data_IF_727478577275
#
_entry.id   IF_727478577275
#
_cell.length_a   1.000
_cell.length_b   1.000
_cell.length_c   1.000
_cell.angle_alpha   90.00
_cell.angle_beta   90.00
_cell.angle_gamma   90.00
#
_symmetry.space_group_name_H-M   'P 1'
#
loop_
_entity.id
_entity.type
_entity.pdbx_description
1 polymer ?
#
# COMPACT_ATOMS: atom_id res chain seq x y z
N UNK A 1 5.23 -1.87 -9.76
CA UNK A 1 6.87 -1.19 -9.50
C UNK A 1 6.82 -0.64 -8.40
N UNK A 2 7.68 -1.46 -7.70
CA UNK A 2 8.24 -1.19 -6.61
C UNK A 2 9.01 0.10 -6.40
N UNK A 3 9.20 1.24 -5.24
CA UNK A 3 10.00 2.15 -5.84
C UNK A 3 10.02 2.63 -3.90
N UNK A 4 11.53 3.39 -4.05
CA UNK A 4 11.76 4.00 -3.34
C UNK A 4 11.22 5.04 -2.36
N UNK A 5 10.97 5.57 -1.00
CA UNK A 5 9.99 6.50 -0.61
C UNK A 5 10.85 7.57 -1.60
N UNK A 6 11.93 8.17 -1.64
CA UNK A 6 12.60 9.48 -2.49
C UNK A 6 11.09 9.09 -3.50
N UNK A 7 11.56 8.16 -4.73
CA UNK A 7 10.29 7.90 -5.68
C UNK A 7 9.05 7.99 -5.62
N UNK A 8 8.54 7.75 -4.82
CA UNK A 8 7.25 8.15 -4.51
C UNK A 8 6.85 9.20 -4.11
N UNK A 9 7.22 9.58 -3.09
CA UNK A 9 6.94 11.18 -2.65
C UNK A 9 7.29 12.06 -4.53
N UNK A 10 8.32 12.07 -5.21
CA UNK A 10 8.42 12.95 -6.44
C UNK A 10 6.86 12.50 -6.99
N UNK A 11 6.42 11.12 -7.25
CA UNK A 11 5.42 10.67 -7.88
C UNK A 11 3.92 11.13 -7.61
N UNK A 12 3.82 10.78 -6.24
CA UNK A 12 2.94 11.56 -5.77
C UNK A 12 2.70 12.75 -5.40
N UNK A 13 3.55 13.80 -5.17
CA UNK A 13 3.71 15.43 -5.70
C UNK A 13 3.18 15.69 -7.23
N UNK A 14 3.66 14.70 -8.36
CA UNK A 14 3.20 15.07 -9.60
C UNK A 14 2.12 14.82 -9.69
N UNK A 15 1.47 13.32 -9.58
CA UNK A 15 -0.05 13.14 -9.11
C UNK A 15 -0.87 14.19 -8.94
N UNK A 16 -0.38 14.54 -7.62
CA UNK A 16 -1.03 15.71 -6.97
C UNK A 16 -1.12 17.25 -7.80
N UNK A 17 -0.18 17.05 -8.23
CA UNK A 17 -0.15 18.65 -8.70
C UNK A 17 -1.00 18.68 -10.52
N UNK A 18 -1.37 17.09 -10.64
CA UNK A 18 -2.28 17.12 -11.99
C UNK A 18 -3.42 16.88 -11.42
N UNK A 19 -4.00 17.25 -10.11
CA UNK A 19 -5.12 16.81 -9.23
C UNK A 19 -5.62 15.19 -9.44
N UNK A 20 -4.76 14.78 -9.43
CA UNK A 20 -5.40 13.10 -8.88
C UNK A 20 -5.22 12.83 -7.67
N UNK A 21 -6.50 11.92 -7.68
CA UNK A 21 -7.06 10.94 -6.74
C UNK A 21 -5.56 10.09 -5.92
N UNK A 22 -5.37 10.06 -4.72
CA UNK A 22 -4.65 8.84 -4.66
C UNK A 22 -4.98 8.31 -3.28
N UNK A 23 -5.27 6.66 -3.35
CA UNK A 23 -5.60 5.63 -2.72
C UNK A 23 -3.88 5.22 -1.97
N UNK A 24 -3.76 4.84 -0.43
CA UNK A 24 -3.05 3.76 -0.11
C UNK A 24 -3.64 2.88 1.12
N UNK A 25 -3.00 1.85 0.57
CA UNK A 25 -3.42 0.23 0.88
C UNK A 25 -2.11 -0.15 2.05
N UNK A 26 -2.67 -0.70 2.95
CA UNK A 26 -0.96 -1.18 3.76
C UNK A 26 -1.47 -2.14 3.85
N UNK A 27 -0.47 -3.29 4.09
CA UNK A 27 -0.89 -4.81 4.79
C UNK A 27 0.43 -5.37 4.69
N UNK A 28 0.49 -7.10 5.31
CA UNK A 28 1.82 -7.88 5.16
C UNK A 28 1.25 -8.46 4.07
N UNK A 29 0.66 -8.43 3.87
CA UNK A 29 -0.14 -9.60 2.42
C UNK A 29 0.69 -10.91 2.65
N UNK A 30 0.94 -11.42 3.12
CA UNK A 30 1.12 -13.06 3.48
C UNK A 30 0.56 -13.74 2.52
N UNK A 31 1.17 -14.83 2.05
CA UNK A 31 0.51 -15.73 1.10
C UNK A 31 -0.71 -14.80 -0.08
N UNK A 32 -0.13 -13.88 -1.10
CA UNK A 32 -1.36 -13.14 -1.74
C UNK A 32 -2.09 -14.25 -2.35
N UNK A 33 -3.49 -14.62 -1.69
CA UNK A 33 -4.71 -15.14 -1.95
C UNK A 33 -5.83 -14.15 -2.53
N UNK A 34 -6.96 -14.88 -3.10
CA UNK A 34 -7.87 -13.68 -4.09
C UNK A 34 -8.42 -12.64 -3.22
N UNK A 35 -8.38 -12.72 -1.49
CA UNK A 35 -8.92 -11.81 -1.01
C UNK A 35 -8.10 -10.62 -0.98
N UNK A 36 -6.94 -10.58 -0.69
CA UNK A 36 -5.98 -9.80 -1.23
C UNK A 36 -5.66 -8.84 -2.98
N UNK A 37 -6.06 -9.78 -3.37
CA UNK A 37 -6.18 -9.28 -4.94
C UNK A 37 -7.33 -8.41 -5.40
N UNK A 38 -9.04 -9.12 -4.15
CA UNK A 38 -9.85 -8.62 -4.54
C UNK A 38 -9.50 -6.88 -3.82
N UNK A 39 -9.35 -7.04 -2.65
CA UNK A 39 -9.30 -6.05 -2.09
C UNK A 39 -8.25 -4.47 -2.45
N UNK A 40 -7.30 -5.15 -3.07
CA UNK A 40 -6.11 -4.29 -3.98
C UNK A 40 -6.74 -3.88 -5.67
N UNK A 41 -7.77 -4.76 -5.84
CA UNK A 41 -8.64 -4.38 -7.28
C UNK A 41 -9.56 -2.99 -6.81
N UNK A 42 -10.45 -3.28 -5.91
CA UNK A 42 -11.62 -1.94 -5.18
C UNK A 42 -10.53 -0.71 -4.73
N UNK A 43 -9.61 -1.05 -4.01
CA UNK A 43 -8.66 0.24 -3.73
C UNK A 43 -8.20 1.14 -5.14
N UNK A 44 -7.93 0.16 -6.37
CA UNK A 44 -7.35 0.54 -7.08
C UNK A 44 -8.66 1.13 -8.07
N UNK A 45 -9.81 1.22 -8.04
CA UNK A 45 -11.08 1.70 -8.63
C UNK A 45 -11.43 2.96 -7.88
N UNK A 46 -10.80 3.14 -6.41
CA UNK A 46 -11.51 4.14 -5.72
C UNK A 46 -10.37 5.28 -5.92
N UNK A 47 -9.56 5.47 -7.13
CA UNK A 47 -8.24 6.81 -7.49
C UNK A 47 -7.81 6.35 -8.56
N UNK A 48 -7.03 7.11 -8.67
CA UNK A 48 -6.11 7.49 -10.15
C UNK A 48 -4.61 6.74 -10.03
N UNK A 49 -4.36 6.91 -8.72
CA UNK A 49 -3.28 6.31 -8.44
C UNK A 49 -3.66 5.08 -6.77
N UNK A 50 -3.09 4.15 -7.00
CA UNK A 50 -2.91 3.41 -5.66
C UNK A 50 -1.53 3.02 -5.43
N UNK A 51 -1.39 3.36 -3.76
CA UNK A 51 -0.25 3.10 -3.10
C UNK A 51 -0.05 2.20 -2.28
N UNK A 52 0.83 1.02 -2.49
CA UNK A 52 0.66 -0.01 -1.54
C UNK A 52 1.79 -0.26 -0.92
N UNK A 53 1.82 -0.04 0.47
CA UNK A 53 2.56 -0.14 1.70
C UNK A 53 2.50 -1.74 2.06
N UNK A 54 3.58 -2.28 1.62
CA UNK A 54 3.91 -3.38 2.08
C UNK A 54 5.21 -3.96 3.42
N UNK A 55 4.75 -4.35 4.57
CA UNK A 55 5.25 -4.81 5.86
C UNK A 55 5.94 -5.46 5.98
N UNK A 56 7.01 -5.56 6.51
CA UNK A 56 7.49 -7.16 6.84
C UNK A 56 6.64 -7.86 7.94
N UNK A 57 7.06 -9.35 7.93
CA UNK A 57 6.39 -9.97 9.30
C UNK A 57 6.72 -9.64 10.42
N UNK A 58 7.92 -9.01 10.65
CA UNK A 58 8.86 -8.53 11.50
C UNK A 58 8.03 -7.17 12.38
N UNK A 59 7.51 -6.42 11.45
CA UNK A 59 6.50 -5.22 12.08
C UNK A 59 5.13 -5.71 12.50
N UNK A 60 4.58 -7.15 11.93
CA UNK A 60 3.14 -7.53 12.65
C UNK A 60 3.16 -8.03 13.87
N UNK A 61 4.89 -8.90 14.11
CA UNK A 61 5.03 -9.48 15.17
C UNK A 61 5.26 -8.21 16.49
N UNK A 62 5.86 -7.26 16.19
CA UNK A 62 6.13 -6.27 17.39
C UNK A 62 4.88 -5.69 17.87
N UNK A 63 3.61 -5.72 16.23
CA UNK A 63 2.63 -4.59 16.47
C UNK A 63 1.03 -5.14 17.72
N UNK A 64 1.72 -6.87 17.49
CA UNK A 64 0.65 -7.79 17.51
C UNK A 64 1.04 -8.37 19.23
N UNK A 65 2.43 -7.42 20.23
CA UNK A 65 2.12 -7.37 21.07
C UNK A 65 1.85 -8.57 22.30
N UNK A 66 3.54 -9.12 22.18
CA UNK A 66 3.22 -10.48 22.91
C UNK A 66 2.56 -10.88 24.10
N UNK A 67 1.31 -11.54 23.59
CA UNK A 67 0.02 -12.12 25.04
C UNK A 67 0.21 -13.54 24.66
N UNK A 68 1.52 -14.31 25.53
CA UNK A 68 0.97 -14.59 26.70
C UNK A 68 1.07 -14.66 28.21
#
# INVERSE_FOLDING_TARGET
MIVSETELLAATVRDRAAGKTIALANGCFDLLHVGHVRYLQGAAAEADRLVVAVNDDRSVAALKGGDR
#
